data_IF_761611193452
#
_entry.id   IF_761611193452
#
_cell.length_a   1.000
_cell.length_b   1.000
_cell.length_c   1.000
_cell.angle_alpha   90.00
_cell.angle_beta   90.00
_cell.angle_gamma   90.00
#
_symmetry.space_group_name_H-M   'P 1'
#
loop_
_entity.id
_entity.type
_entity.pdbx_description
1 polymer ?
#
# COMPACT_ATOMS: atom_id res chain seq x y z
N UNK A 1 -18.66 11.32 -7.07
CA UNK A 1 -16.59 11.68 -7.53
C UNK A 1 -16.19 10.59 -5.93
N UNK A 2 -17.22 10.25 -4.76
CA UNK A 2 -16.39 9.06 -3.78
C UNK A 2 -16.55 8.06 -4.05
N UNK A 3 -17.39 7.37 -4.87
CA UNK A 3 -17.28 6.14 -5.66
C UNK A 3 -15.50 5.72 -6.49
N UNK A 4 -15.54 7.04 -7.37
CA UNK A 4 -14.26 7.27 -7.74
C UNK A 4 -13.19 7.36 -7.04
N UNK A 5 -13.45 7.74 -6.35
CA UNK A 5 -12.13 7.48 -5.21
C UNK A 5 -11.88 6.20 -4.12
N UNK A 6 -13.36 5.84 -3.72
CA UNK A 6 -12.99 4.77 -3.37
C UNK A 6 -12.75 3.29 -4.17
N UNK A 7 -13.08 3.38 -5.49
CA UNK A 7 -12.24 2.51 -6.46
C UNK A 7 -10.51 2.30 -6.65
N UNK A 8 -10.32 3.69 -7.02
CA UNK A 8 -8.95 4.06 -7.25
C UNK A 8 -8.18 4.03 -5.64
N UNK A 9 -8.59 4.47 -4.60
CA UNK A 9 -7.36 4.48 -3.79
C UNK A 9 -7.31 3.01 -3.50
N UNK A 10 -7.74 2.02 -3.17
CA UNK A 10 -7.47 0.04 -3.39
C UNK A 10 -6.66 0.10 -4.38
N UNK A 11 -6.69 0.54 -5.53
CA UNK A 11 -5.57 0.17 -6.59
C UNK A 11 -4.19 0.77 -6.49
N UNK A 12 -4.52 1.95 -6.06
CA UNK A 12 -3.17 2.80 -5.99
C UNK A 12 -2.19 2.44 -4.42
N UNK A 13 -2.76 2.13 -3.43
CA UNK A 13 -2.65 1.38 -2.13
C UNK A 13 -2.24 0.08 -2.66
N UNK A 14 -2.43 -0.80 -3.21
CA UNK A 14 -1.94 -1.89 -3.45
C UNK A 14 -0.83 -1.84 -4.25
N UNK A 15 -0.64 -1.10 -5.77
CA UNK A 15 0.61 -0.73 -6.29
C UNK A 15 1.61 -0.64 -5.69
N UNK A 16 1.15 0.60 -4.67
CA UNK A 16 2.81 1.38 -3.72
C UNK A 16 2.81 -0.11 -3.22
N UNK A 17 2.36 -0.98 -2.27
CA UNK A 17 2.22 -2.15 -1.27
C UNK A 17 3.26 -3.25 -2.09
N UNK A 18 2.59 -3.47 -2.98
CA UNK A 18 3.34 -4.16 -4.25
C UNK A 18 5.18 -3.81 -4.46
N UNK A 19 5.50 -2.74 -4.90
CA UNK A 19 6.13 -2.38 -4.99
C UNK A 19 7.24 -1.79 -3.88
N UNK A 20 6.43 -1.92 -2.64
CA UNK A 20 6.95 -1.35 -1.57
C UNK A 20 8.87 -1.33 -1.25
N UNK A 21 9.08 -2.64 -1.52
CA UNK A 21 10.35 -3.13 -1.70
C UNK A 21 11.52 -2.72 -2.64
N UNK A 22 10.82 -2.40 -3.87
CA UNK A 22 11.58 -1.73 -5.18
C UNK A 22 12.11 -0.44 -4.82
N UNK A 23 13.24 0.08 -5.75
CA UNK A 23 13.38 1.36 -5.74
C UNK A 23 12.42 2.02 -6.33
N UNK A 24 11.16 2.27 -6.29
CA UNK A 24 10.44 2.97 -6.97
C UNK A 24 9.69 4.15 -6.36
N UNK A 25 10.47 4.79 -5.64
CA UNK A 25 10.09 6.21 -5.01
C UNK A 25 9.67 7.07 -5.55
N UNK A 26 10.59 7.81 -6.92
CA UNK A 26 10.38 8.93 -7.98
C UNK A 26 9.13 8.00 -8.40
N UNK A 27 8.72 6.87 -8.65
CA UNK A 27 7.50 6.85 -9.56
C UNK A 27 6.11 6.70 -8.83
N UNK A 28 6.10 6.66 -7.56
CA UNK A 28 5.07 6.73 -6.52
C UNK A 28 4.85 8.42 -6.43
N UNK A 29 6.10 9.14 -6.55
CA UNK A 29 5.41 10.83 -6.57
C UNK A 29 4.99 10.89 -7.86
N UNK A 30 5.76 10.65 -9.26
CA UNK A 30 5.03 10.76 -10.51
C UNK A 30 4.01 9.84 -10.18
N UNK A 31 3.55 8.68 -9.73
CA UNK A 31 2.14 8.20 -9.90
C UNK A 31 1.18 8.79 -8.86
N UNK A 32 1.68 9.58 -8.00
CA UNK A 32 0.45 10.43 -7.02
C UNK A 32 -0.42 11.96 -7.99
N UNK A 33 1.29 12.70 -8.48
CA UNK A 33 0.84 13.61 -9.80
C UNK A 33 -0.31 13.36 -10.67
N UNK A 34 0.04 12.18 -11.49
CA UNK A 34 -0.73 11.66 -12.28
C UNK A 34 -2.14 11.20 -12.14
N UNK A 35 -2.13 10.66 -11.11
CA UNK A 35 -3.47 10.57 -10.46
C UNK A 35 -4.34 11.35 -10.01
N UNK A 36 -3.57 12.49 -9.41
CA UNK A 36 -4.35 13.74 -9.11
C UNK A 36 -4.37 14.68 -10.40
N UNK A 37 -3.70 14.62 -11.35
CA UNK A 37 -4.46 15.84 -12.63
C UNK A 37 -5.55 14.98 -13.59
N UNK A 38 -5.42 13.42 -13.58
CA UNK A 38 -6.82 12.44 -13.98
C UNK A 38 -7.96 13.17 -13.03
N UNK A 39 -7.88 13.29 -12.15
CA UNK A 39 -8.88 13.22 -10.78
C UNK A 39 -9.70 14.42 -11.36
N UNK A 40 -8.38 15.60 -11.22
CA UNK A 40 -8.65 17.07 -11.62
C UNK A 40 -9.08 17.42 -12.97
N UNK A 41 -9.03 16.90 -14.12
CA UNK A 41 -9.27 16.42 -15.31
C UNK A 41 -10.35 16.40 -15.40
N UNK A 42 -10.74 15.15 -14.74
CA UNK A 42 -12.26 14.69 -14.94
C UNK A 42 -13.57 15.46 -14.02
N UNK A 43 -12.78 16.14 -12.86
CA UNK A 43 -13.55 16.66 -12.24
C UNK A 43 -14.48 18.10 -13.24
N UNK A 44 -13.59 18.52 -13.71
CA UNK A 44 -13.58 19.60 -14.40
C UNK A 44 -14.23 19.57 -15.65
N UNK A 45 -14.24 18.11 -16.23
CA UNK A 45 -14.91 17.65 -17.17
C UNK A 45 -16.89 17.70 -16.83
N UNK A 46 -16.28 16.98 -15.54
CA UNK A 46 -18.06 16.80 -14.90
C UNK A 46 -19.02 17.89 -14.58
N UNK A 47 -18.14 19.05 -14.16
CA UNK A 47 -18.90 20.33 -13.92
C UNK A 47 -18.31 21.74 -15.02
N UNK A 48 -18.73 21.66 -16.23
CA UNK A 48 -18.40 22.58 -16.81
C UNK A 48 -19.04 24.12 -16.54
N UNK A 49 -20.44 24.10 -15.87
CA UNK A 49 -20.89 25.68 -15.31
C UNK A 49 -20.32 26.03 -14.04
N UNK A 50 -19.39 25.16 -13.10
CA UNK A 50 -18.91 25.73 -12.01
C UNK A 50 -17.64 26.12 -12.43
N UNK A 51 -17.20 27.39 -11.61
CA UNK A 51 -16.44 27.93 -11.35
C UNK A 51 -15.04 27.57 -10.74
N UNK A 52 -13.49 27.89 -11.25
CA UNK A 52 -12.77 26.75 -10.94
C UNK A 52 -12.64 27.39 -9.14
N UNK A 53 -13.12 28.53 -8.32
CA UNK A 53 -13.38 29.16 -7.17
C UNK A 53 -14.08 28.14 -6.25
N UNK A 54 -15.29 27.77 -6.91
CA UNK A 54 -16.49 27.08 -6.51
C UNK A 54 -15.87 25.27 -6.68
N UNK A 55 -15.21 24.97 -7.89
CA UNK A 55 -14.72 23.49 -7.69
C UNK A 55 -13.41 23.15 -6.75
N UNK A 56 -12.89 24.32 -6.82
CA UNK A 56 -11.76 23.97 -5.37
C UNK A 56 -12.50 24.42 -3.88
N UNK A 57 -12.86 25.29 -3.92
CA UNK A 57 -13.59 25.15 -2.35
C UNK A 57 -14.68 23.80 -2.06
N UNK A 58 -15.34 23.03 -2.83
CA UNK A 58 -15.75 21.18 -2.77
C UNK A 58 -15.07 20.51 -2.49
N UNK A 59 -13.82 20.47 -3.69
CA UNK A 59 -13.24 19.07 -3.48
C UNK A 59 -12.09 19.64 -3.54
N UNK A 60 -11.27 20.84 -3.37
CA UNK A 60 -9.96 20.77 -2.66
C UNK A 60 -9.58 21.30 -1.47
N UNK A 61 -8.86 20.82 -0.60
CA UNK A 61 -8.47 21.03 0.71
C UNK A 61 -7.03 21.62 0.54
N UNK A 62 -6.40 21.56 1.59
CA UNK A 62 -4.89 21.65 1.72
C UNK A 62 -4.30 20.60 0.51
N UNK A 63 -4.64 21.15 -0.29
CA UNK A 63 -3.59 20.67 -1.70
C UNK A 63 -4.01 18.92 -2.05
N UNK A 64 -5.00 18.56 -1.50
CA UNK A 64 -5.34 17.00 -1.52
C UNK A 64 -7.43 17.30 -2.48
N UNK A 65 -7.31 16.30 -3.31
CA UNK A 65 -8.32 16.43 -3.80
C UNK A 65 -9.42 15.13 -2.67
N UNK A 66 -10.89 15.82 -2.10
CA UNK A 66 -11.21 15.09 -1.09
C UNK A 66 -12.65 15.26 -1.30
N UNK A 67 -13.60 14.45 -0.81
CA UNK A 67 -15.09 14.41 -1.17
C UNK A 67 -15.62 13.73 0.04
N UNK A 68 -15.98 13.83 0.99
CA UNK A 68 -17.32 13.18 2.18
C UNK A 68 -16.18 12.25 2.88
N UNK A 69 -15.27 13.01 3.59
CA UNK A 69 -14.26 12.13 4.28
C UNK A 69 -12.95 11.13 3.29
N UNK A 70 -13.46 11.04 2.27
CA UNK A 70 -12.50 10.07 1.51
C UNK A 70 -11.56 11.47 0.71
N UNK A 71 -10.26 11.08 0.69
CA UNK A 71 -8.83 11.61 0.49
C UNK A 71 -8.48 10.81 -0.65
N UNK A 72 -7.95 11.63 -1.83
CA UNK A 72 -7.25 10.78 -2.65
C UNK A 72 -6.22 10.26 -2.35
N UNK A 73 -5.43 9.18 -2.10
CA UNK A 73 -4.28 8.68 -1.36
C UNK A 73 -3.12 8.95 -2.60
N UNK A 74 -2.40 8.98 -2.01
CA UNK A 74 -0.64 9.44 -2.58
C UNK A 74 0.01 8.75 -2.41
N UNK A 75 0.41 7.94 -3.21
CA UNK A 75 1.64 6.53 -3.09
C UNK A 75 2.82 7.33 -2.65
N UNK A 76 3.29 8.29 -2.78
CA UNK A 76 4.72 8.93 -2.31
C UNK A 76 4.79 9.21 -0.89
N UNK A 77 3.16 8.78 -0.52
CA UNK A 77 3.79 8.64 1.63
C UNK A 77 3.85 7.36 1.50
N UNK A 78 4.02 5.99 0.62
CA UNK A 78 3.95 4.73 1.35
C UNK A 78 5.74 4.95 1.60
N UNK A 79 6.13 4.42 2.75
CA UNK A 79 7.36 4.04 3.28
C UNK A 79 8.12 2.96 2.27
N UNK A 80 9.12 2.62 1.34
CA UNK A 80 10.12 2.37 0.78
C UNK A 80 10.62 1.47 2.02
N UNK A 81 10.53 0.15 1.86
CA UNK A 81 11.57 -0.57 2.49
C UNK A 81 12.38 -1.34 1.82
N UNK A 82 13.68 -0.77 1.66
CA UNK A 82 14.81 -1.80 1.18
C UNK A 82 15.03 -2.80 1.68
N UNK A 83 15.03 -4.03 0.94
CA UNK A 83 15.71 -5.50 1.54
C UNK A 83 17.03 -5.17 2.04
N UNK A 84 16.83 -5.05 3.75
CA UNK A 84 18.22 -5.29 4.29
C UNK A 84 18.51 -7.03 3.97
N UNK A 85 19.83 -7.12 4.13
CA UNK A 85 20.29 -8.27 3.86
C UNK A 85 20.48 -9.06 5.07
N UNK A 86 19.76 -9.75 5.42
CA UNK A 86 19.63 -10.24 7.11
C UNK A 86 20.69 -11.47 7.15
N UNK A 87 21.26 -12.23 6.34
CA UNK A 87 22.29 -12.85 6.54
C UNK A 87 21.89 -13.90 7.35
N UNK A 88 22.59 -14.52 8.97
CA UNK A 88 21.81 -15.69 8.98
C UNK A 88 21.04 -15.65 10.41
N UNK A 89 19.81 -14.33 10.37
CA UNK A 89 19.08 -14.17 10.67
C UNK A 89 17.44 -14.50 10.56
N UNK A 90 17.34 -15.24 9.10
CA UNK A 90 16.46 -16.16 8.77
C UNK A 90 16.95 -17.69 8.84
N UNK A 91 16.53 -18.53 9.21
CA UNK A 91 16.72 -19.98 9.12
C UNK A 91 15.91 -20.23 8.06
N UNK A 92 16.64 -20.90 7.30
CA UNK A 92 15.71 -21.74 5.82
C UNK A 92 16.20 -23.12 6.33
N UNK A 93 15.70 -23.65 4.87
CA UNK A 93 16.08 -25.42 5.48
C UNK A 93 17.48 -25.65 5.25
N UNK A 94 18.12 -25.19 4.30
CA UNK A 94 19.42 -25.34 4.11
C UNK A 94 20.65 -24.23 5.15
N UNK A 95 20.26 -23.87 6.10
CA UNK A 95 20.96 -23.20 7.31
C UNK A 95 20.43 -23.17 8.50
N UNK A 96 19.62 -24.49 9.05
CA UNK A 96 19.13 -24.60 10.39
C UNK A 96 20.36 -25.15 11.71
N UNK A 97 21.54 -25.28 11.05
CA UNK A 97 22.63 -25.58 11.85
C UNK A 97 23.49 -24.37 11.69
N UNK A 98 23.03 -23.54 11.20
CA UNK A 98 24.23 -22.39 11.42
C UNK A 98 23.83 -21.11 11.88
N UNK A 99 22.05 -21.13 12.12
CA UNK A 99 21.29 -19.77 12.65
C UNK A 99 21.24 -20.62 14.15
N UNK A 100 21.60 -19.34 14.95
CA UNK A 100 20.61 -19.34 16.40
C UNK A 100 19.71 -19.31 16.61
N UNK A 101 18.26 -20.18 16.70
CA UNK A 101 16.97 -20.06 16.70
C UNK A 101 16.78 -19.21 17.74
N UNK A 102 17.13 -18.81 19.14
CA UNK A 102 17.24 -18.30 19.88
C UNK A 102 17.05 -16.64 20.07
N UNK A 103 18.05 -16.52 19.22
CA UNK A 103 18.86 -15.24 19.26
C UNK A 103 17.87 -14.69 17.84
N UNK A 104 17.15 -15.45 16.80
CA UNK A 104 16.56 -14.86 15.30
C UNK A 104 15.19 -14.45 16.06
N UNK A 105 14.89 -13.09 15.74
CA UNK A 105 13.81 -12.31 15.78
C UNK A 105 12.61 -12.86 14.30
N UNK A 106 12.02 -13.93 14.88
CA UNK A 106 10.85 -14.61 13.52
C UNK A 106 9.30 -13.65 14.12
N UNK A 107 9.22 -13.36 13.15
CA UNK A 107 8.24 -12.54 13.16
C UNK A 107 6.93 -13.79 13.03
N UNK A 108 6.58 -14.59 14.32
CA UNK A 108 5.82 -15.98 14.56
C UNK A 108 4.30 -15.49 13.44
N UNK A 109 4.35 -16.37 12.58
CA UNK A 109 2.75 -16.17 11.96
C UNK A 109 2.28 -17.09 12.39
N UNK A 110 0.73 -17.01 12.47
CA UNK A 110 -0.25 -18.08 12.83
C UNK A 110 -0.20 -19.63 11.91
N UNK A 111 0.81 -19.40 10.94
CA UNK A 111 0.80 -20.72 10.33
C UNK A 111 1.71 -21.56 11.10
N UNK A 112 2.88 -20.64 11.64
CA UNK A 112 4.03 -21.59 12.52
C UNK A 112 3.35 -22.17 14.10
N UNK A 113 2.68 -22.17 14.19
CA UNK A 113 1.92 -22.40 15.64
C UNK A 113 1.58 -24.15 15.21
N UNK A 114 2.52 -24.95 15.95
CA UNK A 114 2.39 -26.45 15.88
C UNK A 114 0.87 -27.03 16.64
N UNK A 115 -0.08 -26.09 16.90
CA UNK A 115 -1.60 -26.31 16.97
C UNK A 115 -2.14 -26.34 15.74
N UNK A 116 -1.58 -25.18 15.53
CA UNK A 116 -2.49 -24.86 13.75
C UNK A 116 -2.05 -25.76 12.69
N UNK A 117 -1.16 -26.30 13.22
CA UNK A 117 -0.30 -27.67 11.64
C UNK A 117 -1.02 -28.74 12.18
N UNK A 118 -1.46 -29.37 13.32
CA UNK A 118 -1.94 -30.23 13.91
C UNK A 118 -3.72 -30.51 13.62
N UNK A 119 -4.07 -29.41 13.44
CA UNK A 119 -5.19 -29.21 13.10
C UNK A 119 -5.60 -29.58 11.88
N UNK A 120 -4.70 -28.79 10.89
CA UNK A 120 -4.75 -29.24 9.21
C UNK A 120 -4.27 -30.58 8.92
N UNK A 121 -3.95 -31.61 9.97
CA UNK A 121 -3.40 -32.38 9.62
C UNK A 121 -4.51 -32.89 10.05
N UNK A 122 -5.12 -33.45 10.90
CA UNK A 122 -6.26 -33.79 11.17
C UNK A 122 -7.32 -34.12 10.48
N UNK A 123 -7.15 -32.57 9.77
CA UNK A 123 -8.73 -31.99 8.55
C UNK A 123 -8.54 -32.46 7.46
N UNK A 124 -7.34 -33.08 6.97
CA UNK A 124 -6.67 -34.18 5.59
C UNK A 124 -6.48 -35.42 6.02
N UNK A 125 -7.01 -36.53 6.69
CA UNK A 125 -7.14 -37.51 7.68
C UNK A 125 -8.39 -37.87 7.10
#
# INVERSE_FOLDING_TARGET
MEEVLRTVNPVLRGWAAYFRYGASKRTFSYLGWYAWWRLLLWIRYKHPRLTWKQLSRRYYGADRITEVGVVLYNPAKMRVQRYTFRRAQISTPYNIDEVDPDGARFRRTNHDDVAFVGQVSEYLA
#
